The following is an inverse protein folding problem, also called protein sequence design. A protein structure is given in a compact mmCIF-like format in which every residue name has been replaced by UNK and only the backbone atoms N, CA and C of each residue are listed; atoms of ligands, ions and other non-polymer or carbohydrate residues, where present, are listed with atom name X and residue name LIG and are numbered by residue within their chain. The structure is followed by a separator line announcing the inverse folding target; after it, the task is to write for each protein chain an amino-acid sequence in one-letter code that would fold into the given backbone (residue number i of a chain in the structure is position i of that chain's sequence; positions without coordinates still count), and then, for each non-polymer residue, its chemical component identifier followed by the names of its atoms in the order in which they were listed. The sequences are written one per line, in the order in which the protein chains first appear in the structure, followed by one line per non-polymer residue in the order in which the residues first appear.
data_IF_323151715874
#
_entry.id   IF_323151715874
#
_cell.length_a   1.000
_cell.length_b   1.000
_cell.length_c   1.000
_cell.angle_alpha   90.00
_cell.angle_beta   90.00
_cell.angle_gamma   90.00
#
_symmetry.space_group_name_H-M   'P 1'
#
loop_
_entity.id
_entity.type
_entity.pdbx_description
1 polymer ?
#
# COMPACT_ATOMS: atom_id res chain seq x y z
N UNK A 1 11.83 11.96 -8.69
CA UNK A 1 10.68 11.99 -7.69
C UNK A 1 10.78 13.49 -6.95
N UNK A 2 9.72 13.86 -7.06
CA UNK A 2 9.64 15.39 -6.06
C UNK A 2 9.20 14.81 -4.64
N UNK A 3 9.98 15.73 -3.49
CA UNK A 3 9.56 14.95 -2.41
C UNK A 3 8.49 15.21 -1.77
N UNK A 4 7.89 13.91 -0.85
CA UNK A 4 6.52 14.02 -0.03
C UNK A 4 7.25 14.01 1.44
N UNK A 5 6.55 14.88 2.15
CA UNK A 5 5.72 16.22 2.71
C UNK A 5 6.63 16.99 1.36
N UNK A 6 5.81 18.10 0.81
CA UNK A 6 5.91 19.21 0.35
C UNK A 6 6.94 19.92 0.56
N UNK A 7 7.73 20.79 -0.01
CA UNK A 7 9.31 21.64 1.23
C UNK A 7 8.35 22.69 0.89
N UNK A 8 8.45 24.15 2.27
CA UNK A 8 7.27 24.83 2.68
C UNK A 8 7.74 25.92 1.59
N UNK A 9 9.00 26.28 0.76
CA UNK A 9 9.31 27.36 0.04
C UNK A 9 8.68 26.47 -1.67
N UNK A 10 7.91 25.82 -1.59
CA UNK A 10 8.04 24.90 -2.84
C UNK A 10 6.85 26.41 -3.72
N UNK A 11 7.08 26.84 -5.24
CA UNK A 11 5.92 27.61 -5.28
C UNK A 11 4.83 27.16 -6.05
N UNK A 12 4.52 26.14 -5.46
CA UNK A 12 2.90 25.68 -5.86
C UNK A 12 2.18 26.04 -4.84
N UNK A 13 2.60 26.58 -3.49
CA UNK A 13 2.38 26.91 -2.27
C UNK A 13 1.54 28.18 -2.29
N UNK A 14 1.69 28.78 -3.24
CA UNK A 14 1.81 30.45 -3.05
C UNK A 14 1.06 31.21 -4.75
N UNK A 15 0.84 29.94 -5.44
CA UNK A 15 0.47 30.64 -7.31
C UNK A 15 -1.01 30.61 -6.46
N UNK A 16 -2.12 32.04 -7.00
CA UNK A 16 -3.72 31.98 -7.00
C UNK A 16 -4.33 31.22 -7.81
N UNK A 17 -3.29 30.04 -8.97
CA UNK A 17 -4.30 29.72 -9.91
C UNK A 17 -4.33 28.00 -9.55
N UNK A 18 -3.87 27.15 -8.31
CA UNK A 18 -3.38 25.97 -7.81
C UNK A 18 -4.15 25.97 -6.94
N UNK A 19 -4.99 24.36 -6.62
CA UNK A 19 -5.71 23.80 -5.13
C UNK A 19 -4.92 23.09 -4.85
N UNK A 20 -3.89 22.76 -3.71
CA UNK A 20 -3.40 22.23 -3.41
C UNK A 20 -3.75 20.75 -2.49
N UNK A 21 -3.53 19.18 -2.37
CA UNK A 21 -4.57 18.26 -1.42
C UNK A 21 -3.19 17.82 -1.12
N UNK A 22 -2.60 17.51 0.06
CA UNK A 22 -1.57 17.50 1.09
C UNK A 22 -1.86 15.39 1.21
N UNK A 23 -1.82 14.76 -0.24
CA UNK A 23 -1.77 13.32 -0.30
C UNK A 23 -3.11 12.69 0.43
N UNK A 24 -4.22 13.41 0.66
CA UNK A 24 -5.57 13.28 1.37
C UNK A 24 -6.62 12.56 1.04
N UNK A 25 -6.58 12.27 -0.32
CA UNK A 25 -7.35 11.56 -1.30
C UNK A 25 -8.12 10.19 -0.73
N UNK A 26 -7.12 9.61 -0.43
CA UNK A 26 -7.46 8.39 0.69
C UNK A 26 -8.13 8.35 2.19
N UNK A 27 -7.53 9.55 2.80
CA UNK A 27 -7.75 10.06 4.30
C UNK A 27 -9.01 10.15 4.91
N UNK A 28 -10.23 8.77 4.40
CA UNK A 28 -11.27 8.84 5.21
C UNK A 28 -11.24 7.43 6.26
N UNK A 29 -12.07 7.69 6.89
CA UNK A 29 -12.13 6.26 7.83
C UNK A 29 -12.40 5.52 7.13
N UNK A 30 -13.65 5.08 6.45
CA UNK A 30 -13.74 3.77 5.25
C UNK A 30 -12.43 3.58 4.72
N UNK A 31 -11.91 4.24 3.95
CA UNK A 31 -10.78 3.80 2.97
C UNK A 31 -9.53 3.41 3.85
N UNK A 32 -9.62 3.56 5.32
CA UNK A 32 -8.86 3.24 5.91
C UNK A 32 -9.11 1.92 6.71
N UNK A 33 -10.45 1.59 6.87
CA UNK A 33 -10.96 0.47 7.49
C UNK A 33 -10.66 -0.38 6.58
N UNK A 34 -11.23 -0.37 4.79
CA UNK A 34 -10.98 -1.52 3.97
C UNK A 34 -9.68 -1.70 3.81
N UNK A 35 -9.09 -0.77 3.56
CA UNK A 35 -7.39 -0.94 3.40
C UNK A 35 -6.77 -1.82 4.36
N UNK A 36 -7.34 -1.41 5.93
CA UNK A 36 -6.65 -2.28 6.77
C UNK A 36 -7.19 -4.04 6.81
N UNK A 37 -8.68 -4.01 6.58
CA UNK A 37 -8.88 -5.18 6.41
C UNK A 37 -8.50 -5.83 5.50
N UNK A 38 -8.55 -5.67 4.30
CA UNK A 38 -7.38 -5.78 2.99
C UNK A 38 -5.93 -6.37 3.86
N UNK A 39 -5.24 -5.89 4.10
CA UNK A 39 -3.90 -5.80 4.40
C UNK A 39 -3.95 -7.24 5.62
N UNK A 40 -4.74 -6.92 6.95
CA UNK A 40 -5.05 -7.93 7.08
C UNK A 40 -5.44 -9.41 6.80
N UNK A 41 -6.06 -9.58 6.10
CA UNK A 41 -6.86 -10.82 5.39
C UNK A 41 -5.53 -10.90 4.60
N UNK A 42 -4.86 -10.17 3.69
CA UNK A 42 -3.41 -11.22 2.99
C UNK A 42 -2.85 -11.92 3.89
N UNK A 43 -1.85 -10.58 5.40
CA UNK A 43 -1.26 -10.98 6.44
C UNK A 43 -1.74 -12.91 6.43
N UNK A 44 -2.87 -12.93 6.87
CA UNK A 44 -3.65 -14.07 7.34
C UNK A 44 -3.95 -15.25 7.12
N UNK A 45 -3.84 -14.89 5.29
CA UNK A 45 -3.70 -16.10 4.07
C UNK A 45 -2.53 -16.30 3.84
N UNK A 46 -1.15 -15.59 3.73
CA UNK A 46 0.34 -15.72 4.41
C UNK A 46 0.43 -16.69 5.76
N UNK A 47 -0.06 -16.40 6.50
CA UNK A 47 -0.22 -17.32 8.10
C UNK A 47 -0.81 -18.61 7.54
N UNK A 48 -1.26 -18.90 7.05
CA UNK A 48 -2.39 -19.91 6.97
C UNK A 48 -1.59 -21.24 5.81
N UNK A 49 -1.59 -20.58 4.99
CA UNK A 49 -1.26 -21.27 3.62
C UNK A 49 -1.10 -20.84 2.30
N UNK A 50 -1.85 -19.85 2.13
CA UNK A 50 -2.59 -19.66 0.83
C UNK A 50 -1.50 -18.42 0.51
N UNK A 51 -2.06 -18.53 -0.49
CA UNK A 51 -2.04 -17.04 -1.76
C UNK A 51 -2.40 -15.95 -1.38
N UNK A 52 -2.26 -14.58 -1.14
CA UNK A 52 -3.29 -13.69 -1.04
C UNK A 52 -4.08 -13.08 -1.96
N UNK A 53 -5.66 -12.98 -1.90
CA UNK A 53 -6.05 -12.79 -2.96
C UNK A 53 -6.05 -11.54 -4.06
N UNK A 54 -5.58 -10.06 -3.59
CA UNK A 54 -4.86 -8.80 -4.33
C UNK A 54 -3.63 -9.24 -4.92
N UNK A 55 -2.75 -10.51 -4.75
CA UNK A 55 -1.51 -10.26 -5.25
C UNK A 55 -0.88 -10.19 -6.46
N UNK A 56 -0.28 -9.03 -6.51
CA UNK A 56 0.20 -7.92 -7.56
C UNK A 56 1.03 -8.65 -8.23
N UNK A 57 2.14 -9.07 -7.74
CA UNK A 57 3.60 -9.99 -8.12
C UNK A 57 2.95 -11.16 -7.92
N UNK A 58 2.51 -11.61 -9.03
CA UNK A 58 2.09 -13.34 -8.84
C UNK A 58 3.11 -14.36 -9.23
N UNK A 59 4.40 -13.92 -9.91
CA UNK A 59 5.60 -15.06 -10.05
C UNK A 59 6.41 -15.17 -8.63
N UNK A 60 5.99 -14.39 -7.70
CA UNK A 60 6.19 -14.68 -6.41
C UNK A 60 5.96 -15.99 -5.88
N UNK A 61 5.09 -16.68 -6.15
CA UNK A 61 4.20 -17.65 -6.06
C UNK A 61 5.35 -18.92 -6.01
N UNK A 62 5.94 -18.73 -7.00
CA UNK A 62 6.91 -19.51 -7.87
C UNK A 62 8.15 -19.56 -7.18
N UNK A 63 8.58 -18.32 -6.45
CA UNK A 63 10.17 -18.38 -5.79
C UNK A 63 10.29 -19.26 -4.74
N UNK A 64 11.30 -19.89 -5.06
CA UNK A 64 11.97 -21.23 -3.91
C UNK A 64 11.90 -20.72 -2.65
N UNK A 65 12.39 -19.77 -2.13
CA UNK A 65 12.21 -19.05 -0.67
C UNK A 65 10.90 -18.48 -0.30
N UNK A 66 9.94 -18.39 -1.82
CA UNK A 66 8.46 -17.95 -1.15
C UNK A 66 7.94 -19.31 -0.33
N UNK A 67 8.24 -20.54 -1.63
CA UNK A 67 7.47 -22.11 -1.23
C UNK A 67 8.04 -22.85 0.13
N UNK A 68 9.53 -22.25 0.28
CA UNK A 68 10.37 -23.01 1.67
C UNK A 68 9.75 -22.13 2.55
N UNK A 69 8.99 -21.14 2.61
CA UNK A 69 8.70 -20.64 3.81
C UNK A 69 6.90 -21.00 4.25
N UNK A 70 6.04 -21.10 3.09
CA UNK A 70 4.57 -21.85 3.49
C UNK A 70 5.00 -23.43 3.91
N UNK A 71 6.34 -23.87 3.31
CA UNK A 71 6.26 -25.02 3.98
C UNK A 71 7.16 -25.23 5.68
N UNK A 72 7.79 -24.52 5.57
CA UNK A 72 8.14 -24.22 7.16
C UNK A 72 6.96 -23.93 8.51
N UNK A 73 5.52 -24.09 8.22
CA UNK A 73 4.47 -23.31 9.04
C UNK A 73 4.55 -24.12 10.14
#
# INVERSE_FOLDING_TARGET
MRPEPIEDGNPLLSMPNVVVTPHSMCMTDRSYSDASQEAIGAVLAVKRGEVPGNLVNTAVVDHPGWRAKLERR
#
